data_IF_160319520243
#
_entry.id   IF_160319520243
#
_cell.length_a   1.000
_cell.length_b   1.000
_cell.length_c   1.000
_cell.angle_alpha   90.00
_cell.angle_beta   90.00
_cell.angle_gamma   90.00
#
_symmetry.space_group_name_H-M   'P 1'
#
loop_
_entity.id
_entity.type
_entity.pdbx_description
1 polymer ?
#
# COMPACT_ATOMS: atom_id res chain seq x y z
N UNK A 1 17.85 18.01 0.80
CA UNK A 1 16.50 17.51 1.74
C UNK A 1 16.99 15.79 1.50
N UNK A 2 16.43 14.97 2.58
CA UNK A 2 16.71 13.61 2.11
C UNK A 2 15.39 12.85 2.88
N UNK A 3 14.91 11.73 1.91
CA UNK A 3 13.59 11.39 1.98
C UNK A 3 13.69 9.35 2.32
N UNK A 4 13.20 8.88 3.35
CA UNK A 4 13.00 7.92 3.45
C UNK A 4 11.96 7.01 4.08
N UNK A 5 11.57 6.23 3.04
CA UNK A 5 10.16 5.49 3.25
C UNK A 5 10.53 4.59 3.91
N UNK A 6 9.67 4.30 5.03
CA UNK A 6 9.90 2.49 5.72
C UNK A 6 8.50 2.16 5.45
N UNK A 7 8.44 0.75 4.99
CA UNK A 7 6.80 0.68 4.76
C UNK A 7 6.37 -1.27 4.38
N UNK A 8 5.50 -1.44 5.12
CA UNK A 8 5.00 -2.82 4.81
C UNK A 8 3.67 -3.22 4.77
N UNK A 9 3.28 -4.26 4.90
CA UNK A 9 1.59 -4.88 4.67
C UNK A 9 1.50 -5.98 5.75
N UNK A 10 0.21 -6.47 6.08
CA UNK A 10 -0.63 -7.58 6.35
C UNK A 10 -0.87 -8.09 4.89
N UNK A 11 -0.23 -8.93 4.35
CA UNK A 11 -1.18 -8.73 2.82
C UNK A 11 0.30 -8.60 1.98
N UNK A 12 -0.47 -8.35 0.63
CA UNK A 12 1.06 -7.27 0.20
C UNK A 12 0.70 -5.74 -0.40
N UNK A 13 1.70 -5.27 -0.80
CA UNK A 13 1.68 -3.31 -1.13
C UNK A 13 2.17 -3.50 -2.47
N UNK A 14 2.24 -2.32 -3.42
CA UNK A 14 2.67 -1.81 -4.30
C UNK A 14 2.28 -0.62 -3.71
N UNK A 15 3.63 0.68 -3.33
CA UNK A 15 3.60 1.95 -2.66
C UNK A 15 3.78 3.12 -3.99
N UNK A 16 3.21 4.12 -3.69
CA UNK A 16 2.99 4.68 -5.24
C UNK A 16 3.37 6.55 -4.16
N UNK A 17 4.64 7.28 -4.84
CA UNK A 17 4.53 8.71 -4.65
C UNK A 17 4.68 9.95 -5.81
N UNK A 18 3.73 10.91 -5.57
CA UNK A 18 3.45 11.82 -7.04
C UNK A 18 3.66 11.15 -8.24
N UNK A 19 2.60 9.77 -8.71
CA UNK A 19 2.77 9.32 -9.87
C UNK A 19 3.68 7.88 -10.04
N UNK A 20 4.47 8.09 -9.25
CA UNK A 20 5.87 6.97 -9.33
C UNK A 20 5.87 5.93 -8.56
N UNK A 21 6.07 4.98 -9.17
CA UNK A 21 6.01 3.66 -8.07
C UNK A 21 7.39 3.32 -7.19
N UNK A 22 7.30 3.46 -5.83
CA UNK A 22 8.44 2.79 -4.98
C UNK A 22 8.38 1.32 -5.24
N UNK A 23 10.42 1.87 -5.62
CA UNK A 23 11.22 0.60 -6.10
C UNK A 23 10.46 -0.53 -6.86
N UNK A 24 11.28 -1.42 -7.44
CA UNK A 24 11.27 -1.95 -8.35
C UNK A 24 10.51 -3.90 -7.77
N UNK A 25 10.88 -3.73 -6.68
CA UNK A 25 10.31 -5.22 -5.93
C UNK A 25 9.09 -5.74 -6.10
N UNK A 26 8.55 -6.66 -6.04
CA UNK A 26 7.41 -7.67 -6.68
C UNK A 26 6.81 -8.36 -5.37
N UNK A 27 5.52 -8.36 -5.08
CA UNK A 27 5.30 -9.26 -3.81
C UNK A 27 5.74 -8.52 -2.63
N UNK A 28 5.66 -7.66 -2.21
CA UNK A 28 6.27 -6.82 -1.51
C UNK A 28 5.32 -7.28 0.00
N UNK A 29 5.24 -7.21 1.35
CA UNK A 29 6.91 -7.36 2.19
C UNK A 29 7.16 -8.99 1.81
N UNK A 30 7.32 -9.40 0.92
CA UNK A 30 7.15 -11.48 1.21
C UNK A 30 6.48 -12.37 1.83
N UNK A 31 6.49 -13.45 2.18
CA UNK A 31 6.07 -14.02 2.76
C UNK A 31 7.01 -14.53 4.57
N UNK A 32 6.57 -14.31 5.74
CA UNK A 32 6.64 -14.22 6.77
C UNK A 32 5.58 -15.20 7.68
N UNK A 33 6.22 -15.80 8.58
CA UNK A 33 5.01 -16.42 9.73
C UNK A 33 4.70 -14.59 10.30
N UNK A 34 3.48 -14.64 9.93
CA UNK A 34 2.91 -12.90 10.25
C UNK A 34 2.57 -12.45 12.04
N UNK A 35 2.64 -13.67 12.85
CA UNK A 35 2.20 -13.92 14.13
C UNK A 35 3.59 -13.32 14.84
N UNK A 36 4.68 -13.89 14.17
CA UNK A 36 5.77 -13.84 14.84
C UNK A 36 6.40 -12.62 14.23
N UNK A 37 6.92 -12.05 12.62
CA UNK A 37 7.65 -11.33 12.53
C UNK A 37 6.61 -10.81 11.12
N UNK A 38 6.99 -9.27 10.55
CA UNK A 38 6.70 -8.74 9.47
C UNK A 38 7.89 -8.08 8.81
N UNK A 39 8.09 -8.22 7.53
CA UNK A 39 9.35 -7.43 7.26
C UNK A 39 9.21 -6.17 6.68
N UNK A 40 10.11 -5.09 6.80
CA UNK A 40 9.84 -3.73 6.92
C UNK A 40 10.98 -3.57 5.55
N UNK A 41 10.29 -2.86 4.40
CA UNK A 41 11.33 -2.50 3.48
C UNK A 41 11.87 -0.20 4.01
N UNK A 42 13.01 -0.59 3.64
CA UNK A 42 13.22 1.04 3.62
C UNK A 42 13.89 1.49 2.49
N UNK A 43 13.28 2.71 1.53
CA UNK A 43 13.34 2.79 0.63
C UNK A 43 13.83 4.30 0.19
N UNK A 44 15.16 4.70 -0.33
CA UNK A 44 14.97 6.13 -0.54
C UNK A 44 14.06 6.61 -1.55
N UNK A 45 13.58 7.71 -1.20
CA UNK A 45 12.70 9.19 -1.94
C UNK A 45 13.06 9.39 -1.89
N UNK A 46 14.27 10.33 -1.73
CA UNK A 46 14.44 11.46 -2.15
C UNK A 46 13.82 12.52 -3.45
N UNK A 47 14.15 11.59 -4.16
CA UNK A 47 14.18 12.35 -5.95
C UNK A 47 12.50 12.34 -5.88
N UNK A 48 11.54 11.31 -5.47
CA UNK A 48 10.02 11.44 -5.72
C UNK A 48 9.54 12.26 -5.25
N UNK A 49 10.31 13.31 -3.79
CA UNK A 49 9.62 14.40 -3.32
C UNK A 49 9.39 15.93 -3.74
N UNK A 50 8.27 16.43 -3.79
CA UNK A 50 8.44 17.86 -4.59
C UNK A 50 8.56 19.15 -2.98
N UNK A 51 8.66 20.42 -3.89
CA UNK A 51 8.22 21.54 -2.81
C UNK A 51 6.57 21.44 -3.10
N UNK A 52 6.13 21.96 -1.84
CA UNK A 52 4.76 21.82 -1.87
C UNK A 52 3.93 20.59 -1.85
N UNK A 53 2.41 20.65 -2.48
CA UNK A 53 1.37 19.75 -2.09
C UNK A 53 2.43 17.89 -2.68
N UNK A 54 2.48 16.83 -2.02
CA UNK A 54 2.85 15.96 -2.65
C UNK A 54 1.54 14.69 -2.37
N UNK A 55 1.47 13.88 -2.93
CA UNK A 55 0.39 12.49 -2.54
C UNK A 55 1.19 11.33 -2.77
N UNK A 56 0.75 10.28 -1.08
CA UNK A 56 1.34 9.19 -0.98
C UNK A 56 0.39 8.24 -1.26
N UNK A 57 0.13 6.90 -2.13
CA UNK A 57 -0.75 6.15 -1.90
C UNK A 57 -0.19 4.58 -1.96
N UNK A 58 -1.32 3.67 -1.51
CA UNK A 58 -0.67 2.54 -1.94
C UNK A 58 -2.16 1.37 -2.20
N UNK A 59 -1.31 0.10 -3.56
CA UNK A 59 -2.15 -0.81 -3.31
C UNK A 59 -2.26 -2.00 -2.40
N UNK A 60 -3.07 -2.55 -2.16
CA UNK A 60 -3.07 -3.53 -1.22
C UNK A 60 -3.93 -4.43 -1.60
N UNK A 61 -3.39 -5.62 -1.52
CA UNK A 61 -3.17 -7.31 -2.18
C UNK A 61 -3.53 -8.19 -0.68
N UNK A 62 -4.19 -9.25 -0.92
CA UNK A 62 -4.39 -10.48 -0.34
C UNK A 62 -3.27 -11.04 0.77
N UNK A 63 -2.13 -11.06 -0.64
CA UNK A 63 -1.12 -12.19 -0.23
C UNK A 63 -1.30 -13.11 0.68
N UNK A 64 -0.32 -13.83 1.11
CA UNK A 64 -0.11 -15.06 2.10
C UNK A 64 -1.10 -13.94 2.89
N UNK A 65 -1.16 -13.41 3.24
CA UNK A 65 -1.87 -13.02 4.61
C UNK A 65 -3.45 -13.56 4.89
N UNK A 66 -4.55 -12.85 3.67
CA UNK A 66 -5.61 -12.58 3.62
C UNK A 66 -6.09 -13.90 2.79
N UNK A 67 -5.30 -14.13 1.67
CA UNK A 67 -5.23 -15.03 0.32
C UNK A 67 -5.92 -16.93 0.88
N UNK A 68 -5.91 -17.43 0.13
CA UNK A 68 -6.01 -18.64 -0.10
C UNK A 68 -4.63 -19.40 -0.21
N UNK A 69 -5.04 -20.59 0.34
CA UNK A 69 -3.63 -21.57 0.45
C UNK A 69 -3.66 -22.88 -0.22
N UNK A 70 -2.17 -22.68 -1.31
CA UNK A 70 -2.94 -23.66 -2.08
C UNK A 70 -1.83 -25.13 -1.44
N UNK A 71 -2.44 -26.61 -0.78
CA UNK A 71 -2.20 -27.44 -0.05
C UNK A 71 -2.57 -28.88 -0.92
N UNK A 72 -1.88 -29.78 -1.19
CA UNK A 72 -2.02 -30.88 -2.25
C UNK A 72 -3.62 -30.83 -3.43
N UNK A 73 -3.18 -29.58 -4.24
CA UNK A 73 -4.47 -29.31 -4.69
C UNK A 73 -5.60 -28.68 -4.51
N UNK A 74 -5.76 -28.62 -3.25
CA UNK A 74 -7.15 -28.00 -2.42
C UNK A 74 -6.72 -26.28 -1.63
N UNK A 75 -7.74 -25.32 -2.29
CA UNK A 75 -7.62 -24.38 -1.74
C UNK A 75 -8.25 -24.45 -0.43
N UNK A 76 -7.46 -23.89 0.56
CA UNK A 76 -7.49 -23.57 1.86
C UNK A 76 -7.98 -22.17 2.16
N UNK A 77 -8.49 -21.98 3.14
CA UNK A 77 -9.12 -20.73 3.24
C UNK A 77 -7.83 -19.57 4.37
N UNK A 78 -7.65 -18.44 4.15
CA UNK A 78 -6.87 -17.44 4.62
C UNK A 78 -6.66 -18.16 6.78
N UNK A 79 -5.28 -18.25 6.87
CA UNK A 79 -4.74 -18.60 7.92
C UNK A 79 -4.02 -17.46 8.84
N UNK A 80 -4.06 -16.08 8.70
CA UNK A 80 -3.68 -15.33 9.10
C UNK A 80 -4.81 -13.78 9.45
N UNK A 81 -4.91 -13.44 8.68
CA UNK A 81 -6.34 -12.72 8.49
C UNK A 81 -7.32 -12.63 7.69
N UNK A 82 -7.98 -11.42 7.80
CA UNK A 82 -9.01 -10.92 6.52
C UNK A 82 -9.32 -10.12 6.08
N UNK A 83 -8.57 -9.08 6.25
CA UNK A 83 -8.26 -7.97 5.76
C UNK A 83 -6.90 -7.24 5.54
N UNK A 84 -6.11 -7.29 4.24
CA UNK A 84 -5.26 -6.14 4.12
C UNK A 84 -4.74 -5.39 5.12
N UNK A 85 -3.56 -4.62 5.28
CA UNK A 85 -3.31 -3.57 6.11
C UNK A 85 -1.90 -3.43 5.79
N UNK A 86 -1.97 -1.76 6.38
CA UNK A 86 -0.91 -1.04 5.59
C UNK A 86 -0.14 -0.43 7.11
N UNK A 87 1.19 -0.34 6.76
CA UNK A 87 1.88 0.15 8.17
C UNK A 87 3.53 0.95 7.28
N UNK A 88 2.96 2.41 6.75
CA UNK A 88 4.16 3.12 6.19
C UNK A 88 4.70 4.20 6.97
N UNK A 89 5.68 5.10 7.14
CA UNK A 89 6.42 6.33 7.56
C UNK A 89 7.67 6.47 6.97
N UNK A 90 7.15 7.75 6.24
CA UNK A 90 7.75 8.65 5.52
C UNK A 90 8.49 9.73 6.40
N UNK A 91 9.41 9.85 6.22
CA UNK A 91 10.77 10.74 6.83
C UNK A 91 11.22 11.69 6.30
N UNK A 92 11.45 12.89 6.14
CA UNK A 92 11.92 13.86 5.33
C UNK A 92 13.08 14.87 6.66
N UNK A 93 13.89 14.96 5.80
CA UNK A 93 15.01 15.14 6.56
C UNK A 93 15.38 16.61 5.64
N UNK A 94 15.29 17.92 6.34
CA UNK A 94 15.09 19.15 5.36
C UNK A 94 16.95 20.03 5.54
N UNK A 95 17.18 20.89 4.93
CA UNK A 95 18.54 21.38 4.72
C UNK A 95 19.11 22.10 6.16
N UNK A 96 17.82 22.54 6.79
CA UNK A 96 18.34 22.98 8.12
C UNK A 96 18.41 21.90 9.65
N UNK A 97 18.43 20.20 9.44
CA UNK A 97 18.59 19.45 9.97
C UNK A 97 16.98 19.33 10.58
N UNK A 98 15.86 19.85 10.65
CA UNK A 98 14.27 19.51 10.91
C UNK A 98 13.73 18.61 9.86
N UNK A 99 13.15 17.68 11.05
CA UNK A 99 12.29 16.56 10.03
C UNK A 99 10.83 16.86 10.00
N UNK A 100 10.29 16.12 9.48
CA UNK A 100 8.90 15.83 9.37
C UNK A 100 8.81 14.44 8.88
N UNK A 101 7.72 13.75 9.62
CA UNK A 101 7.51 12.71 9.59
C UNK A 101 5.88 12.21 9.41
N UNK A 102 5.63 11.47 8.30
CA UNK A 102 4.23 11.56 7.62
C UNK A 102 4.01 9.87 7.46
N UNK A 103 2.65 9.67 8.45
CA UNK A 103 2.78 8.09 8.66
C UNK A 103 1.25 8.03 8.20
N UNK A 104 1.03 6.59 7.94
CA UNK A 104 -0.33 5.76 8.04
C UNK A 104 -0.95 6.11 9.41
N UNK A 105 -2.25 6.89 9.12
CA UNK A 105 -3.30 7.18 10.21
C UNK A 105 -4.43 7.15 10.15
N UNK A 106 -5.56 7.79 10.92
CA UNK A 106 -6.74 7.93 10.39
C UNK A 106 -7.15 8.96 9.40
N UNK A 107 -6.04 9.54 9.15
CA UNK A 107 -6.35 10.95 8.12
C UNK A 107 -6.39 10.32 6.92
N UNK A 108 -5.88 9.10 6.82
CA UNK A 108 -5.68 8.24 5.45
C UNK A 108 -7.36 8.14 4.68
N UNK A 109 -7.27 7.76 3.44
CA UNK A 109 -8.58 7.48 2.57
C UNK A 109 -8.35 6.24 1.85
N UNK A 110 -9.41 5.21 1.50
CA UNK A 110 -9.63 4.67 0.84
C UNK A 110 -10.64 4.20 0.22
N UNK A 111 -10.80 3.69 -1.28
CA UNK A 111 -11.84 2.74 -2.05
C UNK A 111 -11.12 1.33 -1.93
N UNK A 112 -12.17 0.64 -2.27
CA UNK A 112 -12.65 -0.96 -3.04
C UNK A 112 -12.80 -0.89 -4.38
N UNK A 113 -13.33 0.48 -5.14
CA UNK A 113 -13.86 0.57 -6.31
C UNK A 113 -12.71 0.59 -7.25
N UNK A 114 -11.12 0.31 -7.06
CA UNK A 114 -10.41 0.41 -7.72
C UNK A 114 -10.61 -0.55 -8.97
N UNK A 115 -9.19 -0.93 -10.18
CA UNK A 115 -9.52 -2.08 -11.19
C UNK A 115 -9.04 -3.21 -10.86
N UNK A 116 -8.39 -3.43 -9.53
CA UNK A 116 -8.04 -4.83 -8.99
C UNK A 116 -9.32 -5.24 -8.03
N UNK A 117 -10.01 -6.21 -8.48
CA UNK A 117 -11.15 -6.77 -8.63
C UNK A 117 -10.86 -7.91 -7.54
N UNK A 118 -10.24 -8.91 -7.60
CA UNK A 118 -9.60 -9.80 -7.22
C UNK A 118 -8.21 -9.82 -7.15
N UNK A 119 -7.66 -10.04 -6.36
CA UNK A 119 -5.81 -10.62 -6.09
C UNK A 119 -5.83 -12.13 -5.20
N UNK A 120 -5.38 -12.70 -5.90
CA UNK A 120 -4.82 -14.34 -5.41
C UNK A 120 -3.51 -14.79 -5.93
N UNK A 121 -2.93 -15.66 -5.05
CA UNK A 121 -1.84 -15.60 -4.89
C UNK A 121 -1.66 -17.31 -6.21
N UNK A 122 -2.68 -17.51 -5.83
CA UNK A 122 -2.65 -19.11 -6.69
C UNK A 122 -4.00 -18.97 -7.61
N UNK A 123 -4.49 -17.89 -7.66
CA UNK A 123 -5.96 -17.76 -8.04
C UNK A 123 -6.07 -16.87 -9.39
N UNK A 124 -4.86 -16.26 -9.21
CA UNK A 124 -4.57 -15.06 -10.21
C UNK A 124 -5.35 -13.82 -10.08
N UNK A 125 -5.30 -13.16 -11.07
CA UNK A 125 -6.42 -11.34 -10.33
C UNK A 125 -7.26 -11.31 -11.48
N UNK A 126 -7.97 -10.62 -11.22
CA UNK A 126 -9.01 -9.84 -12.28
C UNK A 126 -8.86 -8.36 -12.12
N UNK A 127 -8.92 -8.02 -13.35
CA UNK A 127 -8.68 -6.91 -13.31
C UNK A 127 -9.62 -6.26 -14.61
N UNK A 128 -10.81 -5.08 -13.78
CA UNK A 128 -11.06 -4.18 -14.55
C UNK A 128 -10.63 -2.63 -15.17
N UNK A 129 -10.49 -2.29 -16.13
CA UNK A 129 -9.44 -1.13 -16.88
C UNK A 129 -10.94 0.04 -16.91
N UNK A 130 -12.08 -0.66 -17.01
CA UNK A 130 -13.11 0.71 -16.90
C UNK A 130 -13.43 1.10 -15.50
N UNK A 131 -12.47 0.63 -14.53
CA UNK A 131 -12.48 0.77 -12.78
C UNK A 131 -11.19 1.70 -12.59
N UNK A 132 -10.34 2.06 -13.32
CA UNK A 132 -9.05 3.10 -13.13
C UNK A 132 -9.16 3.97 -12.72
N UNK A 133 -8.54 4.53 -11.75
CA UNK A 133 -8.82 5.99 -11.09
C UNK A 133 -7.48 6.75 -11.43
N UNK A 134 -7.56 7.06 -12.58
CA UNK A 134 -6.32 7.83 -13.56
C UNK A 134 -5.65 9.04 -12.51
N UNK A 135 -4.78 9.24 -11.70
CA UNK A 135 -4.51 10.40 -11.07
C UNK A 135 -4.90 10.35 -9.70
N UNK A 136 -4.78 9.05 -8.94
CA UNK A 136 -5.39 8.61 -7.73
C UNK A 136 -3.92 8.96 -6.58
N UNK A 137 -2.37 8.66 -7.29
CA UNK A 137 -1.53 8.52 -6.73
C UNK A 137 -0.93 9.82 -7.28
N UNK A 138 -1.57 10.90 -7.25
CA UNK A 138 -0.90 12.33 -7.34
C UNK A 138 -1.80 13.33 -6.49
N UNK A 139 -0.97 14.77 -5.92
CA UNK A 139 -1.59 15.61 -5.23
C UNK A 139 -2.82 15.95 -5.73
N UNK A 140 -4.19 16.51 -5.33
CA UNK A 140 -5.34 17.09 -5.52
C UNK A 140 -6.10 16.45 -5.98
N UNK A 141 -5.73 15.25 -5.54
CA UNK A 141 -7.31 13.94 -6.69
C UNK A 141 -8.60 13.96 -5.60
N UNK A 142 -9.57 14.47 -6.20
CA UNK A 142 -10.81 14.35 -5.71
C UNK A 142 -11.11 13.06 -5.14
N UNK A 143 -11.36 13.10 -4.25
CA UNK A 143 -11.34 11.85 -2.90
C UNK A 143 -13.05 11.72 -2.88
N UNK A 144 -13.71 12.82 -3.26
CA UNK A 144 -15.59 13.11 -2.80
C UNK A 144 -16.12 12.69 -3.77
N UNK A 145 -15.56 12.12 -5.56
CA UNK A 145 -16.12 12.37 -6.61
C UNK A 145 -16.79 11.13 -6.62
N UNK A 146 -17.31 9.99 -7.75
CA UNK A 146 -17.95 9.00 -7.76
C UNK A 146 -16.49 8.09 -8.50
N UNK A 147 -15.81 6.90 -7.53
CA UNK A 147 -16.71 6.14 -6.40
C UNK A 147 -15.87 7.23 -5.03
N UNK A 148 -16.56 7.50 -4.50
CA UNK A 148 -15.96 8.11 -3.10
C UNK A 148 -15.35 7.30 -2.10
N UNK A 149 -13.78 7.76 -1.64
CA UNK A 149 -13.08 7.24 -0.65
C UNK A 149 -13.93 7.14 0.43
N UNK A 150 -13.24 6.39 1.24
CA UNK A 150 -14.22 6.73 2.56
C UNK A 150 -13.15 6.67 4.00
N UNK A 151 -12.70 7.02 5.20
CA UNK A 151 -12.11 7.58 5.91
C UNK A 151 -11.80 5.58 6.09
N UNK A 152 -9.90 5.10 6.25
CA UNK A 152 -9.65 3.75 6.56
C UNK A 152 -9.98 3.83 8.02
N UNK A 153 -9.89 2.43 8.10
CA UNK A 153 -10.30 1.87 9.69
C UNK A 153 -8.81 1.13 10.36
N UNK A 154 -8.36 2.31 10.99
CA UNK A 154 -6.84 1.79 12.34
C UNK A 154 -7.20 0.36 12.67
N UNK A 155 -6.31 -0.08 12.59
CA UNK A 155 -6.34 -1.60 13.69
C UNK A 155 -5.09 -0.99 14.21
N UNK A 156 -5.44 -1.83 15.90
CA UNK A 156 -4.66 -1.74 16.86
C UNK A 156 -4.33 -3.02 17.04
#
# INVERSE_FOLDING_TARGET
TRATLYVTALGLYEFRINGRRVGDQLLTPEWTDYRKRVQVQTCDVTDMIRTGDNAMGALLGNGWYCGGWMFWQKLLKPIYGTDPSLLAQLEIEYADGTKQVVATDETWRGTTEGPIRFSGIYEGEIYDARRELPGWERANFDTTGTPAWKPVVVRG
#
